data_IF_271578961310
#
_entry.id   IF_271578961310
#
_cell.length_a   1.000
_cell.length_b   1.000
_cell.length_c   1.000
_cell.angle_alpha   90.00
_cell.angle_beta   90.00
_cell.angle_gamma   90.00
#
_symmetry.space_group_name_H-M   'P 1'
#
loop_
_entity.id
_entity.type
_entity.pdbx_description
1 polymer ?
#
# COMPACT_ATOMS: atom_id res chain seq x y z
N UNK A 1 -33.56 27.11 -6.73
CA UNK A 1 -32.41 27.13 -6.86
C UNK A 1 -31.86 26.25 -5.70
N UNK A 2 -30.33 25.38 -6.74
CA UNK A 2 -29.74 24.00 -6.60
C UNK A 2 -29.96 24.13 -5.26
N UNK A 3 -30.49 22.31 -5.00
CA UNK A 3 -29.86 21.64 -3.70
C UNK A 3 -28.89 20.42 -4.57
N UNK A 4 -27.82 20.79 -4.50
CA UNK A 4 -26.49 19.90 -5.42
C UNK A 4 -26.38 19.03 -3.38
N UNK A 5 -27.23 17.75 -3.80
CA UNK A 5 -27.21 16.87 -2.53
C UNK A 5 -26.07 15.50 -3.24
N UNK A 6 -24.81 16.31 -2.19
CA UNK A 6 -23.40 15.60 -2.29
C UNK A 6 -23.87 13.98 -2.85
N UNK A 7 -23.76 13.40 -3.90
CA UNK A 7 -23.78 11.90 -4.24
C UNK A 7 -22.23 11.26 -4.06
N UNK A 8 -21.71 11.54 -3.35
CA UNK A 8 -20.03 10.42 -3.38
C UNK A 8 -20.66 9.56 -2.47
N UNK A 9 -21.43 8.85 -3.01
CA UNK A 9 -22.12 7.09 -2.47
C UNK A 9 -20.45 6.65 -2.89
N UNK A 10 -19.98 6.21 -2.17
CA UNK A 10 -19.56 4.64 -1.88
C UNK A 10 -18.33 4.39 -2.77
N UNK A 11 -17.39 4.50 -3.89
CA UNK A 11 -16.71 4.56 -4.80
C UNK A 11 -15.21 4.89 -4.84
N UNK A 12 -14.95 4.31 -3.49
CA UNK A 12 -13.39 4.73 -3.00
C UNK A 12 -13.05 2.71 -2.58
N UNK A 13 -13.06 2.06 -2.41
CA UNK A 13 -12.77 0.71 -2.10
C UNK A 13 -12.38 -0.43 -3.06
N UNK A 14 -12.80 -0.01 -4.62
CA UNK A 14 -12.58 -1.40 -5.39
C UNK A 14 -10.94 -0.99 -6.01
N UNK A 15 -9.80 -0.37 -5.89
CA UNK A 15 -9.23 -0.33 -6.44
C UNK A 15 -7.72 -0.53 -5.19
N UNK A 16 -8.06 -1.62 -4.70
CA UNK A 16 -6.54 -2.48 -3.86
C UNK A 16 -6.54 -3.55 -4.80
N UNK A 17 -6.85 -3.70 -5.93
CA UNK A 17 -6.13 -5.42 -6.43
C UNK A 17 -4.45 -5.10 -5.78
N UNK A 18 -4.37 -6.25 -5.40
CA UNK A 18 -2.96 -6.08 -5.45
C UNK A 18 -1.93 -6.45 -6.69
N UNK A 19 -1.02 -5.13 -7.47
CA UNK A 19 -0.86 -5.65 -8.84
C UNK A 19 0.42 -6.93 -8.29
N UNK A 20 -0.10 -7.89 -9.57
CA UNK A 20 0.82 -9.83 -8.92
C UNK A 20 1.88 -8.63 -9.33
N UNK A 21 2.28 -8.31 -8.60
CA UNK A 21 4.20 -8.30 -8.46
C UNK A 21 5.18 -10.02 -8.67
N UNK A 22 4.30 -10.66 -8.51
CA UNK A 22 4.44 -12.36 -8.49
C UNK A 22 5.04 -12.21 -9.87
N UNK A 23 4.30 -12.37 -11.01
CA UNK A 23 4.84 -12.90 -12.57
C UNK A 23 5.64 -12.19 -13.10
N UNK A 24 6.79 -11.47 -12.61
CA UNK A 24 8.13 -10.75 -13.40
C UNK A 24 9.69 -11.03 -13.25
N UNK A 25 9.44 -12.63 -11.95
CA UNK A 25 11.49 -12.89 -11.71
C UNK A 25 11.33 -13.85 -12.29
N UNK A 26 11.80 -14.08 -13.98
CA UNK A 26 11.95 -15.10 -14.63
C UNK A 26 13.41 -14.08 -14.99
N UNK A 27 14.27 -14.17 -14.54
CA UNK A 27 15.46 -13.30 -15.31
C UNK A 27 16.60 -14.48 -15.59
N UNK A 28 16.64 -14.88 -16.43
CA UNK A 28 17.52 -15.54 -17.49
C UNK A 28 18.99 -14.92 -17.74
N UNK A 29 20.15 -14.74 -17.44
CA UNK A 29 21.55 -14.87 -17.91
C UNK A 29 22.99 -14.84 -17.11
N UNK A 30 23.85 -15.80 -17.25
CA UNK A 30 24.82 -15.88 -16.26
C UNK A 30 25.97 -14.17 -16.12
N UNK A 31 25.62 -13.81 -14.91
CA UNK A 31 26.84 -12.74 -14.85
C UNK A 31 28.27 -13.16 -14.44
N UNK A 32 29.39 -12.34 -14.88
CA UNK A 32 30.89 -12.49 -14.16
C UNK A 32 30.29 -13.27 -12.62
N UNK A 33 31.47 -14.21 -12.49
CA UNK A 33 31.12 -14.83 -11.16
C UNK A 33 30.78 -14.41 -9.78
N UNK A 34 31.23 -13.13 -9.77
CA UNK A 34 31.36 -11.66 -8.37
C UNK A 34 30.45 -11.32 -8.42
N UNK A 35 29.66 -10.49 -9.38
CA UNK A 35 28.31 -10.09 -9.53
C UNK A 35 27.27 -10.92 -9.50
N UNK A 36 27.19 -12.06 -10.16
CA UNK A 36 26.19 -13.20 -9.95
C UNK A 36 26.19 -13.41 -8.30
N UNK A 37 27.11 -13.37 -7.03
CA UNK A 37 26.91 -13.55 -5.65
C UNK A 37 25.80 -12.32 -5.51
N UNK A 38 26.52 -11.09 -5.96
CA UNK A 38 26.06 -9.96 -5.27
C UNK A 38 24.62 -9.75 -6.02
N UNK A 39 24.35 -9.90 -6.72
CA UNK A 39 23.27 -9.53 -7.45
C UNK A 39 21.61 -10.78 -6.42
N UNK A 40 22.02 -11.74 -6.40
CA UNK A 40 21.60 -13.14 -5.79
C UNK A 40 21.32 -12.36 -4.30
N UNK A 41 22.08 -12.30 -3.89
CA UNK A 41 22.40 -11.26 -2.28
C UNK A 41 20.76 -10.22 -2.39
N UNK A 42 20.74 -9.45 -3.31
CA UNK A 42 20.32 -8.38 -3.52
C UNK A 42 18.87 -8.70 -3.70
N UNK A 43 18.91 -9.38 -5.00
CA UNK A 43 17.41 -10.34 -4.35
C UNK A 43 16.35 -11.47 -3.89
N UNK A 44 17.43 -11.81 -2.91
CA UNK A 44 17.00 -12.46 -1.74
C UNK A 44 16.73 -11.40 -0.65
N UNK A 45 17.19 -10.04 -0.54
CA UNK A 45 16.82 -9.19 0.22
C UNK A 45 15.67 -8.38 -0.17
N UNK A 46 15.10 -8.32 -1.53
CA UNK A 46 13.80 -7.89 -2.48
C UNK A 46 12.86 -8.82 -1.89
N UNK A 47 13.38 -10.39 -1.80
CA UNK A 47 11.93 -11.16 -1.91
C UNK A 47 11.71 -11.08 -0.44
N UNK A 48 12.56 -11.05 0.42
CA UNK A 48 12.15 -10.78 2.06
C UNK A 48 10.87 -9.60 2.46
N UNK A 49 11.37 -8.32 1.67
CA UNK A 49 10.98 -7.17 1.93
C UNK A 49 9.42 -7.61 1.29
N UNK A 50 9.12 -8.05 0.14
CA UNK A 50 7.94 -8.69 -0.76
C UNK A 50 7.23 -8.99 0.50
N UNK A 51 7.96 -10.24 1.06
CA UNK A 51 6.84 -10.93 2.04
C UNK A 51 6.62 -9.97 3.36
N UNK A 52 7.09 -9.19 3.67
CA UNK A 52 6.80 -8.45 4.72
C UNK A 52 5.99 -7.37 4.32
N UNK A 53 6.07 -6.67 3.00
CA UNK A 53 4.76 -6.16 2.45
C UNK A 53 3.43 -6.57 2.50
N UNK A 54 3.89 -8.13 1.76
CA UNK A 54 2.26 -9.26 2.03
C UNK A 54 2.07 -9.22 3.06
N UNK A 55 2.71 -9.27 3.80
CA UNK A 55 2.00 -10.19 5.16
C UNK A 55 1.01 -8.81 5.82
N UNK A 56 1.68 -7.80 5.94
CA UNK A 56 1.03 -6.46 6.36
C UNK A 56 -0.07 -5.98 5.61
N UNK A 57 -0.70 -6.05 4.50
CA UNK A 57 -1.29 -6.26 3.35
C UNK A 57 -2.31 -7.04 3.94
N UNK A 58 -2.37 -8.08 4.20
CA UNK A 58 -3.26 -9.32 4.44
C UNK A 58 -4.29 -8.43 5.72
N UNK A 59 -3.20 -7.80 6.76
CA UNK A 59 -3.87 -6.96 7.98
C UNK A 59 -4.76 -5.80 7.80
N UNK A 60 -4.46 -5.30 6.34
CA UNK A 60 -5.03 -3.73 5.99
C UNK A 60 -5.88 -3.90 5.43
N UNK A 61 -6.07 -5.51 4.69
CA UNK A 61 -7.36 -5.90 3.69
C UNK A 61 -8.19 -6.17 4.86
N UNK A 62 -8.07 -7.12 5.87
CA UNK A 62 -9.07 -7.48 6.61
C UNK A 62 -9.73 -6.35 7.58
N UNK A 63 -8.69 -5.52 7.98
CA UNK A 63 -9.25 -4.27 8.92
C UNK A 63 -10.45 -3.64 7.97
N UNK A 64 -9.42 -2.97 6.47
CA UNK A 64 -10.62 -2.26 5.26
C UNK A 64 -11.91 -2.76 5.40
N UNK A 65 -12.30 -4.23 5.11
CA UNK A 65 -13.38 -4.58 4.95
C UNK A 65 -14.22 -4.49 6.90
N UNK A 66 -13.50 -4.73 7.77
CA UNK A 66 -14.27 -4.70 8.62
C UNK A 66 -14.54 -2.68 9.38
N UNK A 67 -13.90 -1.85 8.81
CA UNK A 67 -14.12 -0.96 9.00
C UNK A 67 -15.28 -0.50 7.86
N UNK A 68 -15.04 -1.14 7.00
CA UNK A 68 -16.31 -0.87 5.91
C UNK A 68 -18.28 -1.25 6.29
N UNK A 69 -17.66 -2.55 6.60
CA UNK A 69 -19.19 -3.51 7.19
C UNK A 69 -19.01 -1.95 8.79
N UNK A 70 -18.35 -1.74 9.14
CA UNK A 70 -19.02 -1.00 11.22
C UNK A 70 -19.15 0.71 10.34
N UNK A 71 -19.25 0.87 9.06
CA UNK A 71 -19.54 2.19 8.72
C UNK A 71 -20.36 2.06 8.02
N UNK A 72 -21.11 1.21 7.40
CA UNK A 72 -22.30 0.80 6.86
C UNK A 72 -23.51 1.05 8.20
N UNK A 73 -22.91 0.13 9.17
CA UNK A 73 -23.91 -0.27 10.36
C UNK A 73 -24.09 0.77 11.01
N UNK A 74 -23.42 2.04 11.67
CA UNK A 74 -23.28 3.25 12.04
C UNK A 74 -23.69 4.58 11.25
N UNK A 75 -24.00 4.59 9.95
CA UNK A 75 -24.41 5.57 9.23
C UNK A 75 -25.71 5.47 8.16
N UNK A 76 -26.02 3.60 8.21
CA UNK A 76 -27.10 3.79 8.15
C UNK A 76 -28.24 2.68 9.08
N UNK A 77 -27.90 3.26 10.17
CA UNK A 77 -28.73 3.08 11.43
C UNK A 77 -29.85 3.94 11.72
N UNK A 78 -30.68 3.76 12.45
CA UNK A 78 -31.83 4.61 12.91
C UNK A 78 -31.76 5.43 13.64
N UNK A 79 -30.33 6.04 14.33
CA UNK A 79 -29.75 7.04 15.35
C UNK A 79 -28.51 7.26 14.06
N UNK A 80 -28.41 8.77 13.15
CA UNK A 80 -27.54 8.94 12.74
C UNK A 80 -26.06 9.62 13.79
N UNK A 81 -24.96 9.26 13.18
CA UNK A 81 -23.69 10.09 14.31
C UNK A 81 -24.13 11.60 14.34
N UNK A 82 -23.86 11.91 15.09
CA UNK A 82 -23.53 14.23 15.38
C UNK A 82 -22.64 14.72 14.02
N UNK A 83 -22.95 15.55 13.70
CA UNK A 83 -21.94 16.64 13.08
C UNK A 83 -20.66 16.41 13.16
N UNK A 84 -20.22 16.38 15.04
CA UNK A 84 -18.74 16.29 15.30
C UNK A 84 -17.81 14.91 14.76
N UNK A 85 -19.15 13.82 15.28
CA UNK A 85 -18.59 12.62 14.77
C UNK A 85 -18.31 12.38 13.48
N UNK A 86 -19.09 12.91 12.55
CA UNK A 86 -19.28 12.89 11.03
C UNK A 86 -17.70 13.71 10.49
N UNK A 87 -17.70 14.75 10.86
CA UNK A 87 -16.03 15.47 10.71
C UNK A 87 -15.05 15.01 10.86
N UNK A 88 -15.45 14.03 12.24
CA UNK A 88 -14.07 13.30 12.54
C UNK A 88 -13.50 12.17 12.11
N UNK A 89 -15.04 11.42 11.13
CA UNK A 89 -14.87 10.50 10.46
C UNK A 89 -14.25 10.86 8.55
N UNK A 90 -14.09 12.06 8.23
CA UNK A 90 -14.40 12.47 7.34
C UNK A 90 -12.57 13.13 7.65
N UNK A 91 -12.03 13.44 8.44
CA UNK A 91 -10.52 13.46 8.82
C UNK A 91 -9.87 12.08 8.81
N UNK A 92 -10.57 11.19 9.54
CA UNK A 92 -9.48 9.86 9.51
C UNK A 92 -9.51 9.21 7.73
N UNK A 93 -10.62 8.96 6.92
CA UNK A 93 -11.10 9.08 5.95
C UNK A 93 -9.85 9.55 4.76
N UNK A 94 -9.77 10.88 4.92
CA UNK A 94 -8.78 11.90 4.22
C UNK A 94 -6.99 11.22 4.61
N UNK A 95 -6.69 10.70 5.80
CA UNK A 95 -5.61 10.96 6.21
C UNK A 95 -5.21 9.05 5.41
N UNK A 96 -6.09 8.32 5.73
CA UNK A 96 -6.01 6.81 5.35
C UNK A 96 -5.74 7.35 3.58
N UNK A 97 -6.84 8.07 2.80
CA UNK A 97 -6.34 8.46 1.74
C UNK A 97 -4.99 9.20 1.05
N UNK A 98 -4.60 9.71 2.21
CA UNK A 98 -3.70 10.55 2.02
C UNK A 98 -2.36 9.47 2.19
N UNK A 99 -2.53 8.34 2.58
CA UNK A 99 -1.26 7.04 2.98
C UNK A 99 -1.70 6.39 1.70
N UNK A 100 -3.17 5.95 1.30
CA UNK A 100 -2.54 5.07 0.01
C UNK A 100 -1.85 5.64 -1.54
N UNK A 101 -2.47 7.04 -1.33
CA UNK A 101 -1.71 8.15 -2.65
C UNK A 101 -0.24 7.84 -2.14
N UNK A 102 0.04 8.08 -1.36
CA UNK A 102 1.91 8.07 -1.12
C UNK A 102 2.63 6.27 -0.59
N UNK A 103 1.34 5.39 -1.07
CA UNK A 103 1.81 3.62 -1.34
C UNK A 103 1.88 3.65 -2.76
N UNK A 104 0.91 4.29 -3.69
CA UNK A 104 0.49 3.90 -4.76
C UNK A 104 1.90 4.84 -5.48
N UNK A 105 2.78 6.02 -4.89
CA UNK A 105 3.77 6.80 -5.38
C UNK A 105 5.17 5.76 -5.44
N UNK A 106 4.85 5.39 -4.11
CA UNK A 106 6.28 4.44 -3.90
C UNK A 106 6.34 3.41 -5.12
N UNK A 107 4.72 2.60 -5.17
CA UNK A 107 4.90 1.21 -6.07
C UNK A 107 5.35 1.71 -7.48
N UNK A 108 4.38 2.90 -7.99
CA UNK A 108 5.16 3.63 -9.35
C UNK A 108 6.94 3.75 -9.38
N UNK A 109 7.39 4.29 -8.27
CA UNK A 109 8.79 4.60 -8.67
C UNK A 109 9.46 3.13 -8.41
N UNK A 110 8.60 2.21 -7.52
CA UNK A 110 9.30 0.78 -7.56
C UNK A 110 9.37 0.08 -9.10
N UNK A 111 8.26 0.09 -9.35
CA UNK A 111 8.13 0.09 -10.63
C UNK A 111 8.97 0.45 -11.97
N UNK A 112 9.39 1.62 -11.75
CA UNK A 112 10.14 2.16 -12.59
C UNK A 112 11.98 1.81 -12.43
N UNK A 113 11.97 1.73 -11.08
CA UNK A 113 13.47 1.39 -11.06
C UNK A 113 14.09 -0.22 -11.60
N UNK A 114 12.98 -0.89 -10.89
CA UNK A 114 12.85 -2.42 -11.69
C UNK A 114 13.29 -2.75 -13.20
N UNK A 115 12.36 -1.92 -13.91
CA UNK A 115 12.82 -1.43 -15.28
C UNK A 115 13.99 -0.96 -16.10
N UNK A 116 14.95 -0.07 -15.03
CA UNK A 116 16.08 0.98 -15.01
C UNK A 116 16.53 -0.31 -14.66
N UNK A 117 16.78 -1.33 -13.81
CA UNK A 117 17.35 -2.56 -13.61
C UNK A 117 17.95 -3.40 -14.39
N UNK A 118 16.53 -4.04 -14.96
CA UNK A 118 16.65 -4.82 -15.83
C UNK A 118 16.98 -4.14 -17.35
N UNK A 119 17.21 -2.82 -17.54
CA UNK A 119 17.84 -2.71 -18.88
C UNK A 119 19.30 -2.49 -18.66
N UNK A 120 20.04 -2.38 -17.44
CA UNK A 120 21.39 -2.41 -16.56
C UNK A 120 21.88 -3.79 -17.06
N UNK A 121 20.85 -4.48 -16.51
CA UNK A 121 21.79 -6.25 -16.41
C UNK A 121 22.07 -6.54 -18.14
N UNK A 122 20.65 -6.12 -18.85
CA UNK A 122 20.83 -6.35 -20.63
C UNK A 122 21.85 -5.64 -21.09
N UNK A 123 22.65 -4.85 -20.52
CA UNK A 123 24.15 -4.08 -20.89
C UNK A 123 25.28 -4.23 -20.28
N UNK A 124 24.98 -5.15 -19.05
CA UNK A 124 26.06 -5.70 -18.16
C UNK A 124 26.62 -4.67 -17.84
N UNK A 125 25.91 -3.39 -17.27
CA UNK A 125 26.25 -2.07 -16.36
C UNK A 125 25.87 -2.79 -14.95
N UNK A 126 26.23 -3.84 -14.70
CA UNK A 126 26.42 -4.36 -13.08
C UNK A 126 26.46 -3.69 -12.10
N UNK A 127 27.31 -2.66 -11.84
CA UNK A 127 27.42 -1.54 -10.63
C UNK A 127 25.98 -0.35 -10.38
N UNK A 128 26.03 -0.23 -11.59
CA UNK A 128 24.06 0.48 -11.59
C UNK A 128 22.73 -0.16 -11.48
N UNK A 129 23.24 -1.80 -12.11
CA UNK A 129 22.13 -2.72 -11.40
C UNK A 129 22.03 -2.64 -10.30
N UNK A 130 23.36 -2.89 -9.89
CA UNK A 130 23.69 -2.78 -7.90
C UNK A 130 22.62 -1.87 -7.23
N UNK A 131 23.26 -0.49 -7.79
CA UNK A 131 22.78 0.52 -7.10
C UNK A 131 20.96 0.60 -7.57
N UNK A 132 20.60 0.19 -8.46
CA UNK A 132 19.37 0.03 -8.50
C UNK A 132 18.53 -0.44 -7.77
N UNK A 133 19.42 -2.16 -7.52
CA UNK A 133 18.46 -3.50 -6.31
C UNK A 133 18.37 -2.24 -4.80
N UNK A 134 19.62 -1.77 -4.80
CA UNK A 134 19.32 -0.85 -3.43
C UNK A 134 18.30 0.36 -3.33
N UNK A 135 18.22 1.00 -4.23
CA UNK A 135 17.26 1.99 -4.37
C UNK A 135 15.94 1.18 -4.34
N UNK A 136 15.50 -0.13 -4.66
CA UNK A 136 14.35 -0.35 -4.92
C UNK A 136 14.10 -1.49 -3.13
N UNK A 137 15.53 -1.50 -2.38
CA UNK A 137 15.10 -2.09 -1.23
C UNK A 137 14.79 -1.43 -0.49
N UNK A 138 15.23 0.04 -0.19
CA UNK A 138 15.25 1.38 0.22
C UNK A 138 13.61 1.77 0.17
N UNK A 139 13.22 1.69 -1.00
CA UNK A 139 11.39 2.00 -1.14
C UNK A 139 10.56 1.16 -0.86
N UNK A 140 11.17 -0.09 -1.29
CA UNK A 140 10.31 -1.21 0.01
C UNK A 140 10.10 -1.28 1.42
N UNK A 141 11.54 -0.77 1.73
CA UNK A 141 11.11 -0.54 3.47
C UNK A 141 10.38 1.07 3.51
N UNK A 142 10.39 1.98 2.51
CA UNK A 142 9.75 3.11 2.69
C UNK A 142 7.70 2.73 2.51
N UNK A 143 7.37 1.52 1.43
CA UNK A 143 6.16 0.94 1.23
C UNK A 143 5.64 0.49 2.43
N UNK A 144 6.65 -0.34 3.38
CA UNK A 144 6.39 -1.09 4.29
C UNK A 144 5.72 0.23 5.76
N UNK A 145 6.83 0.53 5.85
CA UNK A 145 6.22 1.80 7.06
C UNK A 145 5.17 2.40 6.45
N UNK A 146 4.94 2.76 5.36
CA UNK A 146 3.65 3.39 5.18
C UNK A 146 2.05 2.54 5.15
N UNK A 147 2.66 1.02 4.66
CA UNK A 147 1.49 0.00 5.32
C UNK A 147 1.18 -0.07 6.11
N UNK A 148 2.73 -0.10 7.54
CA UNK A 148 2.56 0.24 8.85
C UNK A 148 1.52 1.30 9.43
N UNK A 149 1.49 2.41 8.69
CA UNK A 149 0.71 3.49 8.99
C UNK A 149 -0.56 3.58 9.22
N UNK A 150 -0.64 3.22 7.47
CA UNK A 150 -2.05 2.76 7.19
C UNK A 150 -2.81 1.09 7.97
N UNK A 151 -2.47 0.40 8.58
CA UNK A 151 -2.70 -0.64 9.32
C UNK A 151 -3.05 -0.09 10.59
N UNK A 152 -1.80 0.85 11.33
CA UNK A 152 -2.51 1.64 12.74
C UNK A 152 -3.28 2.76 12.77
N UNK A 153 -3.47 3.34 11.47
CA UNK A 153 -5.03 4.30 11.48
C UNK A 153 -6.16 3.53 11.43
N UNK A 154 -6.21 2.56 10.15
CA UNK A 154 -7.23 1.73 10.13
C UNK A 154 -8.16 1.15 11.64
N UNK A 155 -7.13 0.52 12.11
CA UNK A 155 -7.09 0.31 13.63
C UNK A 155 -7.84 1.43 14.58
N UNK A 156 -7.27 3.15 14.30
CA UNK A 156 -7.60 3.76 15.31
C UNK A 156 -9.23 4.30 15.09
N UNK A 157 -9.51 4.15 13.24
CA UNK A 157 -10.76 4.61 12.72
C UNK A 157 -11.58 3.15 13.44
N UNK A 158 -11.26 2.02 12.87
CA UNK A 158 -12.60 0.47 13.43
C UNK A 158 -12.91 1.38 14.93
N UNK A 159 -11.71 1.80 15.80
CA UNK A 159 -12.42 2.03 17.28
C UNK A 159 -13.06 3.00 17.30
N UNK A 160 -12.41 4.36 16.85
CA UNK A 160 -14.06 4.80 16.78
C UNK A 160 -15.20 4.61 16.09
N UNK A 161 -14.95 3.72 15.12
CA UNK A 161 -16.70 3.53 14.41
C UNK A 161 -17.25 2.84 15.34
N UNK A 162 -16.57 1.88 16.29
CA UNK A 162 -17.20 0.99 17.13
C UNK A 162 -17.61 1.67 18.35
N UNK A 163 -17.00 3.06 18.65
CA UNK A 163 -17.08 3.73 19.68
C UNK A 163 -18.72 4.60 19.85
N UNK A 164 -18.75 5.04 17.75
CA UNK A 164 -19.90 5.21 17.99
C UNK A 164 -21.54 4.55 18.39
N UNK A 165 -21.10 3.31 18.05
CA UNK A 165 -22.42 2.29 18.06
C UNK A 165 -22.83 2.15 19.49
N UNK A 166 -22.01 2.49 20.52
CA UNK A 166 -22.76 2.33 21.65
C UNK A 166 -23.36 3.57 22.50
N UNK A 167 -23.65 5.19 21.57
CA UNK A 167 -24.17 5.60 21.67
C UNK A 167 -25.73 5.80 21.25
#
# INVERSE_FOLDING_TARGET
MKKFVFTIALTLFTFLTPIKVIDAVSFIENPDKDFTSMIKEKRSQINEKVKENKDIQKSINQKSKEASDLYMLVFSGPIPPSDEDRKKVEIMEMELGSIAEQIALTEKAIARRIKSVNTYLKNQDYNEALSGYDSIINLMSKQYSNLKKQDETLSKYINFLQSLRHK
#
